data_IF_066509330282
#
_entry.id   IF_066509330282
#
_cell.length_a   1.000
_cell.length_b   1.000
_cell.length_c   1.000
_cell.angle_alpha   90.00
_cell.angle_beta   90.00
_cell.angle_gamma   90.00
#
_symmetry.space_group_name_H-M   'P 1'
#
loop_
_entity.id
_entity.type
_entity.pdbx_description
1 polymer ?
#
# COMPACT_ATOMS: atom_id res chain seq x y z
N UNK A 1 -0.09 -4.62 20.48
CA UNK A 1 -1.18 -3.74 20.72
C UNK A 1 -2.06 -3.53 19.14
N UNK A 2 -3.23 -3.84 19.10
CA UNK A 2 -3.69 -3.44 17.76
C UNK A 2 -4.21 -1.80 17.92
N UNK A 3 -4.48 -1.00 16.69
CA UNK A 3 -4.91 -0.47 16.68
C UNK A 3 -6.09 -0.13 15.58
N UNK A 4 -7.47 0.66 15.95
CA UNK A 4 -8.59 0.45 14.79
C UNK A 4 -8.71 1.89 14.59
N UNK A 5 -9.82 1.79 13.39
CA UNK A 5 -9.91 2.67 12.74
C UNK A 5 -11.53 3.51 13.25
N UNK A 6 -11.66 4.76 13.69
CA UNK A 6 -13.52 5.22 14.20
C UNK A 6 -13.89 5.40 13.26
N UNK A 7 -13.50 5.41 11.80
CA UNK A 7 -14.29 5.69 10.67
C UNK A 7 -15.04 3.70 10.03
N UNK A 8 -16.29 4.30 10.03
CA UNK A 8 -17.07 2.99 8.95
C UNK A 8 -16.47 3.39 7.68
N UNK A 9 -16.15 2.14 6.38
CA UNK A 9 -16.11 0.71 7.07
C UNK A 9 -15.21 0.40 7.65
N UNK A 10 -14.02 0.52 8.30
CA UNK A 10 -13.05 0.36 8.68
C UNK A 10 -13.00 -0.22 9.88
N UNK A 11 -14.22 0.04 10.60
CA UNK A 11 -14.43 -0.05 12.01
C UNK A 11 -14.39 -1.54 12.28
N UNK A 12 -13.40 -2.18 13.47
CA UNK A 12 -13.08 -3.26 13.95
C UNK A 12 -12.24 -3.85 12.70
N UNK A 13 -11.57 -3.57 12.28
CA UNK A 13 -9.97 -3.82 11.26
C UNK A 13 -9.02 -3.31 12.13
N UNK A 14 -8.26 -4.19 12.67
CA UNK A 14 -7.25 -4.42 13.63
C UNK A 14 -6.16 -3.96 12.78
N UNK A 15 -5.31 -3.12 13.59
CA UNK A 15 -4.16 -2.61 12.54
C UNK A 15 -3.18 -2.70 13.60
N UNK A 16 -1.63 -2.94 13.02
CA UNK A 16 -0.44 -3.22 14.19
C UNK A 16 -0.21 -2.26 14.31
N UNK A 17 0.11 -1.05 12.72
CA UNK A 17 0.21 0.42 12.94
C UNK A 17 -0.78 1.48 13.13
N UNK A 18 -0.64 2.45 14.22
CA UNK A 18 -1.98 3.78 14.43
C UNK A 18 -1.90 4.15 12.84
N UNK A 19 -0.82 4.39 12.07
CA UNK A 19 -0.92 5.45 10.92
C UNK A 19 -1.36 4.75 10.32
N UNK A 20 -1.56 2.89 10.46
CA UNK A 20 -2.86 2.78 9.11
C UNK A 20 -4.11 3.12 9.77
N UNK A 21 -4.08 2.93 10.47
CA UNK A 21 -5.82 3.54 11.06
C UNK A 21 -5.81 5.08 11.14
N UNK A 22 -5.16 5.93 11.03
CA UNK A 22 -5.08 7.18 10.78
C UNK A 22 -5.71 7.47 9.12
N UNK A 23 -4.67 6.63 8.61
CA UNK A 23 -4.83 6.93 7.33
C UNK A 23 -6.29 6.04 6.86
N UNK A 24 -6.97 5.37 7.12
CA UNK A 24 -8.05 5.30 6.95
C UNK A 24 -9.28 6.03 7.12
N UNK A 25 -9.12 6.74 8.44
CA UNK A 25 -10.36 7.86 8.87
C UNK A 25 -9.74 8.95 8.09
N UNK A 26 -8.50 9.52 7.72
CA UNK A 26 -8.38 10.58 7.01
C UNK A 26 -8.90 10.23 5.32
N UNK A 27 -9.04 9.32 4.98
CA UNK A 27 -9.13 8.68 3.60
C UNK A 27 -10.80 8.81 3.92
N UNK A 28 -11.33 7.86 4.48
CA UNK A 28 -13.19 8.24 4.56
C UNK A 28 -13.49 9.43 4.81
N UNK A 29 -12.91 10.56 5.46
CA UNK A 29 -13.54 12.23 5.64
C UNK A 29 -13.30 12.83 4.12
N UNK A 30 -12.62 12.10 3.14
CA UNK A 30 -12.54 12.95 1.97
C UNK A 30 -13.79 12.89 1.61
N UNK A 31 -14.67 14.24 0.76
CA UNK A 31 -15.18 13.65 -0.96
C UNK A 31 -14.94 12.19 -1.81
N UNK A 32 -16.41 11.64 -1.98
CA UNK A 32 -16.05 10.82 -2.57
C UNK A 32 -17.00 10.59 -4.04
N UNK A 33 -16.59 10.39 -5.13
CA UNK A 33 -17.70 10.28 -6.11
C UNK A 33 -17.56 8.66 -6.49
N UNK A 34 -18.62 7.83 -6.54
CA UNK A 34 -18.67 6.38 -6.75
C UNK A 34 -17.17 5.16 -5.52
N UNK A 35 -17.55 5.77 -4.52
CA UNK A 35 -16.81 5.16 -3.35
C UNK A 35 -15.55 5.93 -3.50
N UNK A 36 -14.81 6.11 -4.26
CA UNK A 36 -13.48 6.77 -4.37
C UNK A 36 -13.22 8.43 -4.55
N UNK A 37 -12.79 8.82 -3.51
CA UNK A 37 -11.73 10.17 -3.33
C UNK A 37 -11.24 10.97 -5.30
N UNK A 38 -10.96 12.09 -5.14
CA UNK A 38 -9.96 12.09 -6.08
C UNK A 38 -8.76 13.05 -5.37
N UNK A 39 -7.85 12.60 -5.90
CA UNK A 39 -6.44 12.92 -5.49
C UNK A 39 -6.10 14.50 -5.37
N UNK A 40 -7.40 15.04 -5.97
CA UNK A 40 -6.64 16.99 -5.80
C UNK A 40 -7.91 17.29 -4.52
N UNK A 41 -8.57 16.19 -3.72
CA UNK A 41 -9.19 16.36 -2.12
C UNK A 41 -8.61 16.27 -1.23
N UNK A 42 -6.79 15.23 -1.65
CA UNK A 42 -5.64 14.90 -0.96
C UNK A 42 -4.81 15.91 -0.28
N UNK A 43 -5.33 16.41 1.08
CA UNK A 43 -3.93 17.37 1.46
C UNK A 43 -2.70 16.65 2.03
N UNK A 44 -1.26 16.60 1.70
CA UNK A 44 -0.88 16.11 2.26
C UNK A 44 -0.49 16.68 3.71
N UNK A 45 -0.55 18.23 3.68
CA UNK A 45 -0.34 18.74 5.11
C UNK A 45 -1.40 17.92 6.01
N UNK A 46 -2.43 17.37 6.03
CA UNK A 46 -3.28 16.74 6.90
C UNK A 46 -2.55 15.79 7.47
N UNK A 47 -1.85 15.44 6.43
CA UNK A 47 -1.43 13.76 6.27
C UNK A 47 0.17 14.18 6.99
N UNK A 48 0.94 15.06 7.18
CA UNK A 48 2.39 15.63 7.40
C UNK A 48 2.84 14.20 8.39
N UNK A 49 2.30 14.27 9.62
CA UNK A 49 3.02 13.03 10.41
C UNK A 49 2.83 11.21 9.84
N UNK A 50 2.85 11.50 8.66
CA UNK A 50 2.46 10.00 8.17
C UNK A 50 2.89 9.97 6.85
N UNK A 51 3.30 11.09 6.18
CA UNK A 51 3.50 11.27 4.89
C UNK A 51 5.01 10.20 4.36
N UNK A 52 5.73 10.18 5.46
CA UNK A 52 7.16 9.54 5.31
C UNK A 52 6.67 8.03 5.15
N UNK A 53 5.61 7.50 5.11
CA UNK A 53 5.39 6.01 5.29
C UNK A 53 4.23 5.61 4.27
N UNK A 54 4.25 6.78 2.99
CA UNK A 54 3.15 6.39 1.96
C UNK A 54 4.11 6.09 0.71
N UNK A 55 3.35 4.79 0.29
CA UNK A 55 3.77 4.79 -1.73
C UNK A 55 2.42 5.10 -1.97
N UNK A 56 2.62 5.71 -3.61
CA UNK A 56 1.19 5.75 -4.35
C UNK A 56 1.74 5.16 -6.12
N UNK A 57 0.94 3.99 -6.22
CA UNK A 57 1.06 3.12 -7.09
C UNK A 57 0.41 3.30 -8.72
N UNK A 58 0.33 3.75 -9.69
CA UNK A 58 -0.29 4.44 -10.90
C UNK A 58 -0.49 2.66 -11.77
N UNK A 59 -2.05 2.76 -11.79
CA UNK A 59 -1.86 1.22 -12.64
C UNK A 59 -2.17 1.36 -14.27
N UNK A 60 -0.86 1.29 -14.43
CA UNK A 60 -0.54 1.37 -16.45
C UNK A 60 -1.06 0.49 -17.08
N UNK A 61 -0.65 -0.65 -16.85
CA UNK A 61 -0.90 -2.07 -17.53
C UNK A 61 -0.74 -3.55 -16.50
N UNK A 62 -1.42 -3.99 -16.37
CA UNK A 62 -1.52 -5.21 -15.76
C UNK A 62 0.21 -6.00 -15.69
N UNK A 63 1.04 -5.64 -16.53
CA UNK A 63 2.55 -5.86 -16.63
C UNK A 63 3.08 -4.50 -15.58
N UNK A 64 2.93 -3.22 -15.59
CA UNK A 64 3.12 -1.91 -15.54
C UNK A 64 2.27 -1.55 -14.27
N UNK A 65 2.75 -1.69 -13.12
CA UNK A 65 2.82 -0.74 -11.85
C UNK A 65 3.36 0.40 -11.53
N UNK A 66 3.40 1.55 -11.71
CA UNK A 66 4.53 2.30 -12.01
C UNK A 66 4.23 3.21 -10.15
N UNK A 67 5.50 2.95 -10.15
CA UNK A 67 5.70 4.01 -8.63
C UNK A 67 5.75 5.09 -8.82
N UNK A 68 4.70 5.82 -8.52
CA UNK A 68 4.47 7.60 -8.93
C UNK A 68 5.06 7.99 -6.82
N UNK A 69 5.28 7.82 -6.35
CA UNK A 69 6.24 8.22 -4.79
C UNK A 69 6.00 7.45 -3.75
N UNK A 70 7.37 7.00 -3.04
CA UNK A 70 7.68 6.77 -2.35
C UNK A 70 8.17 7.22 -1.00
N UNK A 71 7.50 7.52 0.32
CA UNK A 71 7.52 8.24 0.93
C UNK A 71 9.21 7.86 1.71
N UNK A 72 10.02 8.99 2.60
CA UNK A 72 11.28 8.86 2.64
C UNK A 72 11.71 7.80 3.59
N UNK A 73 10.58 6.79 4.77
CA UNK A 73 10.94 5.50 5.52
C UNK A 73 11.94 4.79 4.56
N UNK A 74 10.80 4.68 3.27
CA UNK A 74 11.06 3.22 2.53
C UNK A 74 12.06 3.69 1.30
N UNK A 75 12.37 4.97 1.13
CA UNK A 75 13.46 5.19 -0.40
C UNK A 75 14.63 4.27 0.49
N UNK A 76 15.47 4.36 1.62
CA UNK A 76 16.64 3.09 1.68
C UNK A 76 16.46 1.81 1.55
N UNK A 77 15.32 1.47 1.60
CA UNK A 77 14.95 -0.47 1.44
C UNK A 77 15.06 -0.39 -0.09
N UNK A 78 14.77 0.60 -0.80
CA UNK A 78 14.64 0.03 -2.43
C UNK A 78 16.29 0.46 -3.20
N UNK A 79 17.15 0.92 -1.85
CA UNK A 79 18.70 0.93 -2.94
C UNK A 79 19.14 2.23 -3.51
N UNK A 80 17.48 3.28 -3.99
CA UNK A 80 17.41 3.93 -4.85
C UNK A 80 16.58 4.72 -4.78
N UNK A 81 16.34 5.79 -5.53
CA UNK A 81 14.53 6.39 -5.40
C UNK A 81 14.08 5.67 -6.75
N UNK A 82 12.74 4.67 -6.29
CA UNK A 82 12.39 4.02 -7.30
C UNK A 82 11.06 4.63 -8.14
N UNK A 83 10.98 5.40 -7.92
CA UNK A 83 10.25 6.79 -8.53
C UNK A 83 10.45 6.50 -9.76
N UNK A 84 8.82 6.11 -10.50
CA UNK A 84 8.67 6.18 -11.95
C UNK A 84 9.08 4.39 -12.69
N UNK A 85 9.81 3.42 -11.50
CA UNK A 85 9.88 2.35 -12.10
C UNK A 85 8.54 1.84 -11.73
N UNK A 86 8.84 0.43 -12.29
CA UNK A 86 8.02 -0.60 -12.21
C UNK A 86 8.17 -1.32 -10.65
N UNK A 87 6.74 -1.57 -9.88
CA UNK A 87 6.83 -1.79 -8.42
C UNK A 87 7.20 -3.88 -8.64
N UNK A 88 6.52 -3.83 -9.85
CA UNK A 88 6.68 -5.64 -10.36
C UNK A 88 8.27 -6.13 -10.16
N UNK A 89 8.69 -5.33 -10.51
CA UNK A 89 10.34 -5.64 -11.05
C UNK A 89 10.90 -5.95 -9.31
N UNK A 90 10.23 -5.44 -8.51
CA UNK A 90 10.80 -5.54 -6.93
C UNK A 90 9.81 -6.95 -6.28
N UNK A 91 8.96 -7.61 -7.13
CA UNK A 91 8.14 -9.13 -6.79
C UNK A 91 8.67 -9.85 -7.48
N UNK A 92 8.98 -10.99 -6.11
CA UNK A 92 9.14 -12.19 -6.91
C UNK A 92 8.39 -12.49 -8.57
N UNK A 93 9.35 -13.05 -9.66
CA UNK A 93 8.75 -13.03 -10.74
C UNK A 93 7.06 -14.31 -10.90
N UNK A 94 7.35 -15.39 -10.09
CA UNK A 94 6.33 -16.22 -9.75
C UNK A 94 4.93 -15.48 -9.39
N UNK A 95 5.06 -14.56 -8.44
CA UNK A 95 3.99 -13.87 -7.70
C UNK A 95 3.78 -12.71 -8.62
N UNK A 96 4.24 -12.08 -9.38
CA UNK A 96 3.98 -11.17 -10.16
C UNK A 96 2.50 -10.66 -10.47
N UNK A 97 2.17 -11.24 -11.71
CA UNK A 97 0.63 -11.72 -11.80
C UNK A 97 -0.67 -11.16 -10.63
N UNK A 98 0.23 -12.40 -9.70
CA UNK A 98 -0.92 -12.65 -8.83
C UNK A 98 -1.22 -11.44 -8.04
N UNK A 99 0.12 -10.40 -7.52
CA UNK A 99 0.27 -9.00 -7.13
C UNK A 99 -0.53 -8.10 -8.13
N UNK A 100 -0.10 -8.38 -9.25
CA UNK A 100 -0.48 -6.92 -10.30
C UNK A 100 -2.51 -7.30 -9.71
N UNK A 101 -2.78 -8.42 -10.42
CA UNK A 101 -4.65 -8.62 -10.19
C UNK A 101 -5.03 -7.85 -9.00
N UNK A 102 -4.50 -8.25 -7.44
CA UNK A 102 -4.51 -8.05 -6.06
C UNK A 102 -4.58 -6.63 -6.08
N UNK A 103 -3.54 -5.81 -6.69
CA UNK A 103 -3.47 -4.43 -6.83
C UNK A 103 -4.74 -3.91 -7.56
N UNK A 104 -5.08 -4.04 -8.78
CA UNK A 104 -5.90 -3.43 -9.63
C UNK A 104 -7.71 -3.75 -9.13
N UNK A 105 -7.74 -5.01 -8.22
CA UNK A 105 -8.87 -5.19 -7.57
C UNK A 105 -9.24 -4.19 -6.97
N UNK A 106 -8.17 -3.19 -6.33
CA UNK A 106 -8.33 -2.06 -5.33
C UNK A 106 -9.15 -1.22 -6.18
N UNK A 107 -9.10 -0.80 -7.31
CA UNK A 107 -9.60 -0.10 -8.15
C UNK A 107 -11.15 0.07 -8.64
N UNK A 108 -10.57 -1.83 -9.13
CA UNK A 108 -11.56 -2.07 -10.31
C UNK A 108 -13.21 -2.63 -9.90
N UNK A 109 -13.04 -3.15 -8.26
CA UNK A 109 -13.84 -3.27 -7.52
C UNK A 109 -13.84 -2.83 -5.95
N UNK A 110 -14.10 -1.48 -6.22
CA UNK A 110 -13.43 -0.17 -5.24
C UNK A 110 -13.44 -1.33 -3.72
N UNK A 111 -12.29 -1.19 -2.89
CA UNK A 111 -12.16 -1.57 -1.78
C UNK A 111 -11.18 -1.24 -1.27
N UNK A 112 -11.04 -1.60 -0.07
CA UNK A 112 -9.98 -1.87 0.65
C UNK A 112 -9.02 -2.94 0.82
N UNK A 113 -7.32 -3.29 0.83
CA UNK A 113 -6.94 -4.14 0.94
C UNK A 113 -5.64 -3.88 2.15
N UNK A 114 -5.92 -4.69 3.32
CA UNK A 114 -4.77 -4.48 3.88
C UNK A 114 -3.80 -6.16 4.01
N UNK A 115 -2.75 -6.07 3.77
CA UNK A 115 -1.84 -6.86 3.40
C UNK A 115 -0.48 -7.07 4.45
N UNK A 116 0.29 -8.15 4.91
CA UNK A 116 1.42 -8.20 5.47
C UNK A 116 1.87 -8.99 4.98
N UNK A 117 3.57 -8.72 4.05
CA UNK A 117 4.59 -8.57 3.38
C UNK A 117 5.31 -9.01 3.86
N UNK A 118 6.14 -10.46 3.64
CA UNK A 118 7.08 -10.39 3.77
C UNK A 118 8.14 -10.21 2.73
N UNK A 119 9.43 -9.23 3.12
CA UNK A 119 9.97 -9.17 2.67
C UNK A 119 12.30 -9.29 2.53
N UNK A 120 12.69 -9.14 1.95
CA UNK A 120 14.48 -9.47 2.18
C UNK A 120 15.47 -8.40 1.34
N UNK A 121 16.19 -8.16 2.18
CA UNK A 121 16.97 -7.38 1.62
C UNK A 121 18.03 -7.96 0.83
N UNK A 122 19.06 -7.26 0.10
CA UNK A 122 20.17 -8.18 -0.76
C UNK A 122 21.19 -8.91 0.59
N UNK A 123 21.42 -8.23 1.88
CA UNK A 123 22.10 -9.09 2.78
C UNK A 123 21.48 -9.88 3.80
N UNK A 124 20.42 -10.36 3.20
CA UNK A 124 19.48 -11.14 3.74
C UNK A 124 18.80 -10.67 5.01
N UNK A 125 18.45 -9.60 5.51
CA UNK A 125 17.42 -9.34 6.32
C UNK A 125 15.89 -9.30 5.94
N UNK A 126 15.20 -10.13 6.76
CA UNK A 126 14.00 -9.96 6.88
C UNK A 126 13.26 -8.68 7.25
N UNK A 127 12.30 -8.46 6.92
CA UNK A 127 10.75 -7.62 6.85
C UNK A 127 9.49 -7.69 7.53
N UNK A 128 8.82 -7.31 7.93
CA UNK A 128 7.24 -7.90 7.85
C UNK A 128 7.15 -6.63 7.48
N UNK A 129 5.84 -6.41 6.61
CA UNK A 129 5.25 -5.15 6.07
C UNK A 129 3.99 -4.93 6.55
N UNK A 130 3.46 -4.27 7.24
CA UNK A 130 1.92 -4.22 7.14
C UNK A 130 1.38 -2.92 5.71
N UNK A 131 0.88 -3.21 4.79
CA UNK A 131 0.63 -2.28 4.13
C UNK A 131 -1.22 -2.10 3.61
N UNK A 132 -1.64 -0.98 4.56
CA UNK A 132 -2.83 -0.67 4.28
C UNK A 132 -3.07 0.35 2.62
N UNK A 133 -4.17 -0.73 1.10
CA UNK A 133 -4.26 -0.22 0.47
C UNK A 133 -5.48 0.30 0.24
N UNK A 134 -5.43 2.25 -0.55
CA UNK A 134 -7.33 2.43 -0.94
C UNK A 134 -7.14 2.63 -2.49
N UNK A 135 -8.06 2.89 -2.68
CA UNK A 135 -8.53 3.32 -4.69
C UNK A 135 -8.58 5.22 -4.32
N UNK A 136 -7.56 5.73 -5.48
CA UNK A 136 -7.99 7.27 -5.36
C UNK A 136 -8.21 7.03 -6.46
N UNK A 137 -8.99 8.42 -7.36
CA UNK A 137 -8.87 9.08 -9.33
C UNK A 137 -8.16 9.80 -8.59
N UNK A 138 -7.16 9.89 -10.29
CA UNK A 138 -6.36 10.97 -10.84
C UNK A 138 -6.72 11.77 -11.60
N UNK A 139 -6.07 12.98 -11.99
CA UNK A 139 -6.81 14.23 -12.12
C UNK A 139 -7.84 14.87 -13.33
N UNK A 140 -7.85 13.24 -13.81
CA UNK A 140 -8.45 13.27 -14.84
C UNK A 140 -9.68 12.24 -15.01
N UNK A 141 -9.84 12.06 -13.74
CA UNK A 141 -11.28 11.62 -13.00
C UNK A 141 -11.05 9.83 -13.11
N UNK A 142 -10.40 9.09 -13.57
CA UNK A 142 -9.95 7.70 -13.50
C UNK A 142 -9.42 7.49 -12.90
N UNK A 143 -10.28 6.28 -11.33
CA UNK A 143 -9.26 5.40 -10.68
C UNK A 143 -8.36 4.76 -11.39
N UNK A 144 -7.19 4.95 -11.10
CA UNK A 144 -5.83 5.07 -11.34
C UNK A 144 -4.90 4.11 -10.40
N UNK A 145 -5.26 4.95 -9.21
CA UNK A 145 -4.18 5.64 -8.42
C UNK A 145 -4.55 4.50 -6.78
N UNK A 146 -3.65 3.97 -6.20
CA UNK A 146 -3.61 3.43 -5.12
C UNK A 146 -2.55 3.48 -3.91
N UNK A 147 -3.41 4.21 -2.92
CA UNK A 147 -2.67 4.92 -2.23
C UNK A 147 -2.54 4.03 -0.97
N UNK A 148 -1.02 3.88 -0.74
CA UNK A 148 -0.79 2.85 0.89
C UNK A 148 -0.27 3.40 1.52
N UNK A 149 -0.72 3.34 2.82
CA UNK A 149 0.23 3.59 4.04
C UNK A 149 0.64 2.47 4.38
N UNK A 150 2.05 2.61 4.36
CA UNK A 150 3.50 0.80 4.76
C UNK A 150 3.96 0.96 5.91
N UNK A 151 4.18 0.28 6.99
CA UNK A 151 4.76 -0.04 8.05
C UNK A 151 5.53 -1.09 7.94
N UNK A 152 7.30 -0.91 7.98
CA UNK A 152 8.13 -1.89 8.09
C UNK A 152 8.33 -2.33 9.89
N UNK A 153 8.09 -3.34 9.98
CA UNK A 153 9.22 -4.41 11.41
C UNK A 153 10.24 -5.16 10.76
N UNK A 154 11.15 -5.10 11.63
CA UNK A 154 12.27 -5.96 10.74
C UNK A 154 12.28 -7.53 12.01
N UNK A 155 12.09 -8.21 11.34
CA UNK A 155 11.99 -9.86 11.75
C UNK A 155 13.14 -10.42 12.09
N UNK A 156 14.36 -9.72 11.98
CA UNK A 156 15.65 -10.20 12.70
C UNK A 156 16.40 -9.40 13.44
N UNK A 157 17.57 -9.56 14.04
CA UNK A 157 18.44 -8.40 14.68
C UNK A 157 18.87 -7.30 13.72
N UNK A 158 18.62 -6.19 13.93
CA UNK A 158 19.64 -4.64 13.20
C UNK A 158 20.89 -5.60 12.42
N UNK A 159 21.38 -5.45 11.13
CA UNK A 159 22.55 -5.47 10.35
C UNK A 159 22.30 -4.14 9.74
N UNK A 160 23.41 -3.29 9.66
CA UNK A 160 23.07 -1.79 9.09
C UNK A 160 23.47 -2.80 7.45
N UNK A 161 22.01 -2.23 6.87
CA UNK A 161 21.62 -2.38 5.50
C UNK A 161 21.65 -1.15 4.63
N UNK A 162 22.36 -0.13 4.94
CA UNK A 162 22.33 1.05 3.91
C UNK A 162 22.70 0.80 2.53
N UNK A 163 22.85 -0.69 1.96
CA UNK A 163 23.32 -0.48 0.83
C UNK A 163 21.93 -1.83 0.15
N UNK A 164 20.98 -2.00 0.58
CA UNK A 164 19.96 -3.33 0.88
C UNK A 164 18.83 -3.01 -0.57
N UNK A 165 18.86 -3.65 -1.62
CA UNK A 165 17.66 -3.77 -2.60
C UNK A 165 16.65 -4.55 -1.88
N UNK A 166 15.44 -4.09 -1.48
CA UNK A 166 14.26 -4.85 -1.21
C UNK A 166 13.59 -5.87 -2.16
N UNK A 167 13.55 -6.72 -1.91
CA UNK A 167 12.71 -8.10 -2.66
C UNK A 167 11.51 -8.46 -1.52
N UNK A 168 10.12 -8.19 -2.75
CA UNK A 168 8.95 -8.93 -1.66
C UNK A 168 8.52 -10.14 -1.44
N UNK A 169 9.02 -11.29 -1.09
CA UNK A 169 9.16 -12.33 -1.01
C UNK A 169 7.78 -13.00 -1.22
N UNK A 170 6.98 -13.02 -0.11
CA UNK A 170 6.32 -13.31 0.02
C UNK A 170 4.75 -12.56 0.27
N UNK A 171 3.61 -13.27 0.74
CA UNK A 171 2.07 -12.12 1.40
C UNK A 171 2.26 -13.49 2.28
N UNK A 172 2.20 -13.08 3.82
CA UNK A 172 1.89 -13.90 5.05
C UNK A 172 -0.23 -13.99 5.00
N UNK A 173 -0.60 -12.38 4.98
CA UNK A 173 -1.54 -12.66 5.43
C UNK A 173 -2.34 -11.02 3.85
N UNK A 174 -3.54 -11.40 3.28
CA UNK A 174 -4.36 -10.36 3.15
C UNK A 174 -5.33 -10.35 3.18
N UNK A 175 -6.38 -9.71 3.71
CA UNK A 175 -7.63 -8.99 3.51
C UNK A 175 -8.01 -8.19 3.11
N UNK A 176 -9.22 -8.20 2.20
CA UNK A 176 -9.96 -7.01 1.11
C UNK A 176 -11.38 -7.04 2.51
N UNK A 177 -11.62 -5.05 1.69
CA UNK A 177 -12.35 -4.49 3.06
C UNK A 177 -13.04 -4.00 1.88
N UNK A 178 -14.68 -4.30 2.66
CA UNK A 178 -15.91 -4.09 1.71
C UNK A 178 -15.58 -1.91 1.98
N UNK A 179 -15.64 -1.19 0.72
CA UNK A 179 -16.10 0.34 1.19
C UNK A 179 -16.76 0.61 0.65
N UNK A 180 -18.26 -0.21 0.31
CA UNK A 180 -19.17 -0.14 -0.27
C UNK A 180 -19.66 -0.77 -1.79
N UNK A 181 -18.59 -1.55 -2.43
CA UNK A 181 -18.87 -2.41 -3.35
C UNK A 181 -18.53 -3.59 -3.57
N UNK A 182 -18.59 -4.51 -2.26
CA UNK A 182 -18.95 -5.70 -1.94
C UNK A 182 -17.09 -5.93 -2.35
N UNK A 183 -16.60 -7.59 -1.42
CA UNK A 183 -15.55 -7.99 -1.31
C UNK A 183 -14.83 -8.63 -2.79
N UNK A 184 -13.92 -8.69 -3.58
CA UNK A 184 -13.79 -9.35 -4.67
C UNK A 184 -12.98 -10.54 -4.13
N UNK A 185 -13.68 -11.62 -5.13
CA UNK A 185 -13.12 -12.75 -5.06
C UNK A 185 -11.83 -13.03 -5.69
N UNK A 186 -11.11 -12.97 -4.82
CA UNK A 186 -9.56 -13.71 -5.20
C UNK A 186 -8.88 -14.86 -3.85
N UNK A 187 -8.38 -15.17 -4.66
CA UNK A 187 -7.61 -15.90 -3.14
C UNK A 187 -5.86 -15.87 -3.93
N UNK A 188 -4.90 -16.12 -2.59
CA UNK A 188 -3.57 -16.19 -2.32
C UNK A 188 -3.18 -17.51 -2.76
#
# INVERSE_FOLDING_TARGET
MSFTATSPPFQGIAFEHEQSATFADYRHSLPKQDLIPSRRDFDPGAQAAVLNSYIIHELVSPEMIRIRLVGTKHREGFGSDPTGRNYLDFVQPKRRAKAARAIYLVCEQPCGMLVKLVSKTQTGLMYMNETFALPMRDNDGTARLVYYQSNSAPLDEYRDSSIDKLEVLDVHDRTFIDIGAGIPDFKD
#
